data_IF_038727191509
#
_entry.id   IF_038727191509
#
_cell.length_a   1.000
_cell.length_b   1.000
_cell.length_c   1.000
_cell.angle_alpha   90.00
_cell.angle_beta   90.00
_cell.angle_gamma   90.00
#
_symmetry.space_group_name_H-M   'P 1'
#
loop_
_entity.id
_entity.type
_entity.pdbx_description
1 polymer ?
#
# COMPACT_ATOMS: atom_id res chain seq x y z
N UNK A 1 -2.51 -11.34 8.69
CA UNK A 1 -3.82 -12.11 8.86
C UNK A 1 -4.14 -13.41 10.02
N UNK A 2 -2.99 -13.99 9.87
CA UNK A 2 -2.62 -15.04 10.88
C UNK A 2 -2.78 -14.90 12.50
N UNK A 3 -1.59 -13.93 12.70
CA UNK A 3 -1.67 -13.29 13.54
C UNK A 3 -1.98 -12.26 14.58
N UNK A 4 -2.98 -11.34 13.39
CA UNK A 4 -3.15 -10.13 13.68
C UNK A 4 -4.87 -10.08 15.01
N UNK A 5 -4.60 -8.87 15.73
CA UNK A 5 -4.92 -9.14 17.15
C UNK A 5 -6.16 -7.96 16.69
N UNK A 6 -7.63 -7.83 18.20
CA UNK A 6 -8.42 -7.27 17.25
C UNK A 6 -8.18 -5.57 17.60
N UNK A 7 -6.57 -5.59 18.48
CA UNK A 7 -6.35 -3.85 19.04
C UNK A 7 -5.35 -3.76 17.56
N UNK A 8 -5.03 -4.70 17.17
CA UNK A 8 -4.14 -4.11 15.62
C UNK A 8 -5.16 -4.00 14.66
N UNK A 9 -6.54 -4.62 14.61
CA UNK A 9 -7.47 -4.28 13.62
C UNK A 9 -7.86 -2.97 13.63
N UNK A 10 -8.09 -2.84 15.23
CA UNK A 10 -8.78 -1.40 15.71
C UNK A 10 -7.94 0.04 15.39
N UNK A 11 -6.78 -0.62 15.23
CA UNK A 11 -5.61 0.90 15.15
C UNK A 11 -5.60 0.60 13.41
N UNK A 12 -5.56 -0.24 12.81
CA UNK A 12 -5.58 0.05 11.32
C UNK A 12 -7.06 0.52 10.80
N UNK A 13 -8.33 0.86 11.54
CA UNK A 13 -9.01 0.89 11.36
C UNK A 13 -9.14 3.28 11.86
N UNK A 14 -8.77 3.11 12.77
CA UNK A 14 -8.40 4.24 12.87
C UNK A 14 -7.31 5.14 12.07
N UNK A 15 -6.38 4.78 11.69
CA UNK A 15 -5.30 4.94 10.60
C UNK A 15 -6.00 5.16 9.18
N UNK A 16 -6.65 4.52 8.51
CA UNK A 16 -7.78 4.58 7.95
C UNK A 16 -8.97 5.63 7.91
N UNK A 17 -9.27 5.83 9.09
CA UNK A 17 -10.22 6.85 8.92
C UNK A 17 -10.08 8.48 9.18
N UNK A 18 -8.48 8.36 9.34
CA UNK A 18 -7.93 9.86 9.72
C UNK A 18 -7.14 9.72 8.18
N UNK A 19 -7.06 9.14 7.64
CA UNK A 19 -6.20 9.01 6.20
C UNK A 19 -7.54 9.76 5.20
N UNK A 20 -9.06 9.59 5.43
CA UNK A 20 -9.93 9.84 4.73
C UNK A 20 -10.02 11.35 4.64
N UNK A 21 -9.58 12.03 5.89
CA UNK A 21 -10.15 12.98 5.78
C UNK A 21 -8.99 14.07 5.22
N UNK A 22 -7.97 12.95 4.68
CA UNK A 22 -6.82 14.45 4.10
C UNK A 22 -7.18 13.72 2.17
N UNK A 23 -7.76 14.82 1.96
CA UNK A 23 -8.20 14.66 0.52
C UNK A 23 -7.86 15.59 -0.67
N UNK A 24 -7.19 16.70 0.23
CA UNK A 24 -6.64 17.96 -0.62
C UNK A 24 -5.34 17.56 -0.95
N UNK A 25 -4.71 18.46 -2.70
CA UNK A 25 -3.46 18.13 -2.90
C UNK A 25 -2.49 18.63 -1.77
N UNK A 26 -3.13 19.61 -0.90
CA UNK A 26 -1.93 20.45 0.02
C UNK A 26 -1.70 18.96 1.60
N UNK A 27 -2.63 18.80 1.86
CA UNK A 27 -2.52 17.70 2.18
C UNK A 27 -2.00 16.05 2.25
N UNK A 28 -1.66 15.78 0.95
CA UNK A 28 -0.85 14.75 0.34
C UNK A 28 0.52 14.20 1.05
N UNK A 29 1.20 14.91 1.97
CA UNK A 29 2.40 14.74 2.75
C UNK A 29 1.89 14.10 3.82
N UNK A 30 0.88 14.48 4.55
CA UNK A 30 0.28 13.88 5.98
C UNK A 30 -0.50 12.51 5.44
N UNK A 31 -1.39 12.62 3.90
CA UNK A 31 -1.89 11.31 3.83
C UNK A 31 -0.94 10.37 3.70
N UNK A 32 0.29 10.17 2.97
CA UNK A 32 1.51 9.64 3.04
C UNK A 32 2.08 8.99 3.95
N UNK A 33 2.01 10.02 4.94
CA UNK A 33 2.77 9.52 6.22
C UNK A 33 1.88 8.35 6.86
N UNK A 34 0.56 8.66 6.87
CA UNK A 34 -0.57 8.24 7.39
C UNK A 34 -0.46 6.32 6.42
N UNK A 35 -0.24 6.72 5.48
CA UNK A 35 -0.61 5.67 4.41
C UNK A 35 1.26 4.81 4.79
N UNK A 36 1.93 5.25 5.11
CA UNK A 36 3.39 4.40 6.00
C UNK A 36 2.70 3.55 7.24
N UNK A 37 2.19 4.71 8.29
CA UNK A 37 1.98 4.33 9.25
C UNK A 37 1.00 2.66 9.04
N UNK A 38 -0.32 3.11 8.31
CA UNK A 38 -0.86 1.73 7.66
C UNK A 38 0.05 0.53 7.36
N UNK A 39 0.86 0.62 6.56
CA UNK A 39 1.60 -0.61 6.19
C UNK A 39 2.10 -1.26 7.04
N UNK A 40 2.84 0.21 8.18
CA UNK A 40 3.92 -0.60 9.06
C UNK A 40 3.08 -1.04 9.89
N UNK A 41 1.61 -0.74 10.52
CA UNK A 41 1.37 -1.55 11.35
C UNK A 41 0.58 -3.21 10.79
N UNK A 42 0.64 -2.99 9.31
CA UNK A 42 0.55 -4.33 8.80
C UNK A 42 1.72 -5.71 9.12
N UNK A 43 2.69 -4.69 8.83
CA UNK A 43 4.16 -5.18 9.23
C UNK A 43 4.03 -5.92 10.19
N UNK A 44 3.91 -5.19 11.37
CA UNK A 44 4.09 -5.63 13.19
C UNK A 44 3.01 -6.92 13.41
N UNK A 45 1.90 -6.75 12.89
CA UNK A 45 0.77 -7.67 12.59
C UNK A 45 1.14 -8.98 12.33
N UNK A 46 2.43 -9.35 11.66
CA UNK A 46 3.50 -10.14 10.95
C UNK A 46 3.81 -11.35 12.34
N UNK A 47 3.87 -10.68 13.46
CA UNK A 47 4.58 -10.73 14.44
C UNK A 47 5.93 -11.47 14.67
N UNK A 48 6.69 -10.91 13.08
CA UNK A 48 7.78 -11.54 12.09
C UNK A 48 9.33 -10.39 12.30
N UNK A 49 10.09 -9.93 13.17
CA UNK A 49 10.59 -9.28 13.51
C UNK A 49 11.76 -8.85 12.21
N UNK A 50 11.90 -9.83 11.53
CA UNK A 50 12.92 -10.04 10.06
C UNK A 50 11.57 -9.18 9.08
N UNK A 51 10.33 -9.12 8.74
CA UNK A 51 9.70 -8.35 8.16
C UNK A 51 9.14 -7.17 8.77
N UNK A 52 8.89 -6.68 9.65
CA UNK A 52 9.25 -5.14 10.55
C UNK A 52 10.67 -4.51 10.51
N UNK A 53 11.63 -5.30 10.54
CA UNK A 53 12.70 -4.49 10.20
C UNK A 53 13.44 -4.22 8.86
N UNK A 54 12.92 -5.56 7.52
CA UNK A 54 12.65 -5.29 6.13
C UNK A 54 12.42 -4.29 5.67
N UNK A 55 10.26 -4.16 6.07
CA UNK A 55 10.02 -2.97 5.79
C UNK A 55 10.54 -1.69 6.24
N UNK A 56 10.73 -1.39 7.48
CA UNK A 56 11.55 -0.02 7.91
C UNK A 56 12.75 0.19 6.97
N UNK A 57 13.53 -0.68 6.43
CA UNK A 57 14.63 -0.63 5.75
C UNK A 57 13.93 0.26 4.37
N UNK A 58 13.09 -0.77 3.39
CA UNK A 58 12.45 -0.69 2.35
C UNK A 58 11.86 1.17 2.47
N UNK A 59 10.94 1.33 3.34
CA UNK A 59 10.06 2.23 3.45
C UNK A 59 10.80 3.63 3.58
N UNK A 60 11.97 3.38 4.23
CA UNK A 60 12.89 4.69 4.31
C UNK A 60 13.61 4.98 2.79
N UNK A 61 14.26 3.99 2.31
CA UNK A 61 14.71 3.98 0.86
C UNK A 61 14.19 4.19 0.24
N UNK A 62 12.47 4.48 0.15
CA UNK A 62 11.94 4.99 -1.23
C UNK A 62 11.24 6.36 -0.97
N UNK A 63 11.76 7.30 -1.77
CA UNK A 63 11.13 8.57 -1.71
C UNK A 63 10.01 8.86 -1.66
N UNK A 64 9.11 9.05 -0.78
CA UNK A 64 7.19 9.12 -1.07
C UNK A 64 7.02 10.52 -2.06
N UNK A 65 7.73 11.30 -2.10
CA UNK A 65 7.59 12.22 -2.93
C UNK A 65 7.47 11.71 -4.57
N UNK A 66 8.02 10.29 -4.67
CA UNK A 66 7.88 9.64 -5.85
C UNK A 66 6.55 9.24 -6.00
N UNK A 67 5.78 9.52 -5.17
CA UNK A 67 4.23 8.28 -5.52
C UNK A 67 3.49 9.82 -5.47
N UNK A 68 3.57 10.96 -5.19
CA UNK A 68 2.79 12.18 -5.16
C UNK A 68 3.14 13.52 -5.87
N UNK A 69 4.30 13.25 -6.40
CA UNK A 69 4.90 14.27 -7.61
C UNK A 69 3.97 14.74 -8.34
N UNK A 70 3.46 13.38 -9.36
CA UNK A 70 2.50 13.28 -10.51
C UNK A 70 1.14 14.38 -10.30
N UNK A 71 0.42 13.95 -8.33
CA UNK A 71 -0.34 14.70 -8.14
C UNK A 71 -0.37 15.61 -7.79
N UNK A 72 0.64 16.36 -7.73
CA UNK A 72 1.01 18.19 -7.87
C UNK A 72 1.16 18.58 -9.26
N UNK A 73 1.62 17.89 -10.00
CA UNK A 73 1.99 18.06 -11.33
C UNK A 73 0.46 18.03 -12.64
N UNK A 74 -0.49 17.44 -11.90
CA UNK A 74 -1.79 16.56 -12.09
C UNK A 74 -3.24 16.84 -11.33
N UNK A 75 -3.38 17.84 -10.30
CA UNK A 75 -4.26 17.96 -9.16
C UNK A 75 -4.97 17.24 -9.86
N UNK A 76 -5.97 17.41 -11.12
CA UNK A 76 -6.85 17.19 -11.40
C UNK A 76 -7.95 15.13 -10.72
N UNK A 77 -6.08 14.76 -10.81
CA UNK A 77 -6.12 13.07 -10.26
C UNK A 77 -6.26 12.86 -8.60
N UNK A 78 -5.96 14.30 -8.00
CA UNK A 78 -6.26 13.91 -6.58
C UNK A 78 -6.70 13.10 -6.02
N UNK A 79 -8.60 13.51 -6.36
CA UNK A 79 -9.47 12.38 -5.90
C UNK A 79 -10.17 11.36 -6.26
N UNK A 80 -9.52 11.43 -7.76
CA UNK A 80 -9.39 9.96 -8.11
C UNK A 80 -8.61 8.84 -7.51
N UNK A 81 -7.24 9.46 -7.38
CA UNK A 81 -5.98 8.61 -6.55
C UNK A 81 -6.26 8.33 -5.28
N UNK A 82 -7.15 9.35 -4.46
CA UNK A 82 -7.19 9.49 -2.85
C UNK A 82 -8.26 8.04 -2.96
N UNK A 83 -9.37 7.92 -4.18
CA UNK A 83 -10.50 7.29 -3.78
C UNK A 83 -9.90 5.75 -4.10
N UNK A 84 -9.21 5.49 -5.15
CA UNK A 84 -8.74 4.47 -5.32
C UNK A 84 -7.81 3.75 -4.37
N UNK A 85 -6.73 4.38 -3.78
CA UNK A 85 -6.38 4.14 -2.58
C UNK A 85 -6.88 3.52 -1.36
N UNK A 86 -7.95 4.28 -1.26
CA UNK A 86 -8.65 3.86 0.38
C UNK A 86 -9.47 2.46 0.02
N UNK A 87 -9.80 2.46 -1.58
CA UNK A 87 -10.55 1.15 -2.01
C UNK A 87 -9.75 -0.14 -1.92
N UNK A 88 -8.62 0.34 -1.79
CA UNK A 88 -7.25 -0.82 -1.92
C UNK A 88 -6.99 -0.82 -0.74
N UNK A 89 -6.78 -0.12 0.27
CA UNK A 89 -6.75 -0.47 1.86
C UNK A 89 -7.95 -0.67 2.59
N UNK A 90 -9.18 -0.32 2.39
CA UNK A 90 -10.09 -1.04 2.78
C UNK A 90 -10.40 -2.62 2.25
N UNK A 91 -10.08 -3.05 1.25
CA UNK A 91 -9.91 -4.38 0.71
C UNK A 91 -8.96 -5.25 1.52
N UNK A 92 -8.05 -4.89 1.58
CA UNK A 92 -6.68 -4.90 2.09
C UNK A 92 -7.23 -5.33 3.72
N UNK A 93 -8.18 -3.92 4.84
CA UNK A 93 -8.31 -4.19 6.09
C UNK A 93 -9.22 -5.65 6.27
N UNK A 94 -10.23 -5.35 5.30
CA UNK A 94 -11.58 -6.50 5.23
C UNK A 94 -11.03 -7.76 5.43
N UNK A 95 -9.77 -7.86 4.39
CA UNK A 95 -9.00 -9.72 4.27
C UNK A 95 -8.37 -9.78 5.75
N UNK A 96 -7.72 -9.17 6.53
CA UNK A 96 -7.43 -9.05 7.89
C UNK A 96 -8.25 -9.62 8.99
N UNK A 97 -9.32 -8.90 8.70
CA UNK A 97 -10.82 -8.07 9.70
C UNK A 97 -11.42 -9.84 9.45
N UNK A 98 -11.23 -10.60 8.67
CA UNK A 98 -11.43 -12.25 7.71
C UNK A 98 -10.23 -13.21 8.24
N UNK A 99 -9.40 -13.01 8.97
CA UNK A 99 -8.26 -13.47 8.85
C UNK A 99 -7.65 -14.60 7.53
N UNK A 100 -8.17 -13.86 6.56
CA UNK A 100 -7.45 -14.63 5.22
C UNK A 100 -6.61 -14.32 4.85
N UNK A 101 -5.12 -15.09 5.54
CA UNK A 101 -3.77 -14.71 4.70
C UNK A 101 -3.84 -14.97 3.42
N UNK A 102 -4.56 -15.64 2.55
CA UNK A 102 -4.21 -15.99 0.94
C UNK A 102 -4.73 -14.36 0.32
N UNK A 103 -6.04 -14.13 0.69
CA UNK A 103 -6.41 -13.25 0.40
C UNK A 103 -5.78 -11.20 0.77
N UNK A 104 -5.41 -11.43 1.74
CA UNK A 104 -4.18 -10.49 2.07
C UNK A 104 -3.23 -10.17 1.82
N UNK A 105 -2.47 -11.49 1.01
CA UNK A 105 -1.48 -11.44 0.39
C UNK A 105 -1.82 -10.92 -0.67
N UNK A 106 -2.43 -11.14 -1.72
CA UNK A 106 -2.78 -11.20 -3.06
C UNK A 106 -3.32 -9.76 -2.95
N UNK A 107 -4.42 -9.08 -2.35
CA UNK A 107 -4.90 -7.62 -2.49
C UNK A 107 -3.53 -6.77 -2.02
N UNK A 108 -2.88 -7.35 -1.20
CA UNK A 108 -1.60 -6.47 -0.70
C UNK A 108 -0.47 -6.23 -1.71
N UNK A 109 -0.42 -7.66 -2.48
CA UNK A 109 0.37 -7.72 -4.10
C UNK A 109 -0.27 -6.76 -4.84
N UNK A 110 -1.64 -6.96 -5.10
CA UNK A 110 -2.53 -5.98 -6.05
C UNK A 110 -2.15 -4.19 -5.81
N UNK A 111 -2.17 -3.92 -4.57
CA UNK A 111 -1.83 -2.90 -4.49
C UNK A 111 -0.54 -1.91 -4.48
N UNK A 112 0.57 -2.94 -4.54
CA UNK A 112 1.49 -2.38 -5.03
C UNK A 112 2.17 -2.91 -6.41
N UNK A 113 1.60 -3.47 -7.41
CA UNK A 113 1.25 -3.59 -8.55
C UNK A 113 0.64 -2.47 -9.36
N UNK A 114 -0.05 -1.87 -8.54
CA UNK A 114 -0.79 -0.85 -8.98
C UNK A 114 -0.40 0.61 -8.92
N UNK A 115 0.72 0.72 -7.62
CA UNK A 115 1.48 1.71 -7.30
C UNK A 115 2.72 1.71 -8.42
N UNK A 116 2.92 0.69 -9.14
CA UNK A 116 3.94 0.61 -10.31
C UNK A 116 3.53 0.76 -11.58
N UNK A 117 1.60 0.72 -11.82
CA UNK A 117 1.86 0.81 -13.05
C UNK A 117 1.87 2.41 -12.99
N UNK A 118 1.19 3.17 -11.70
CA UNK A 118 0.86 4.75 -11.53
C UNK A 118 2.75 5.31 -11.92
N UNK A 119 3.29 4.62 -11.43
CA UNK A 119 4.75 5.17 -12.25
C UNK A 119 5.57 5.00 -13.71
N UNK A 120 4.33 4.28 -13.91
CA UNK A 120 4.75 3.67 -15.54
C UNK A 120 3.98 5.08 -16.32
N UNK A 121 2.75 5.26 -15.75
CA UNK A 121 1.59 6.34 -16.36
C UNK A 121 2.55 7.57 -16.37
N UNK A 122 2.89 8.06 -14.73
CA UNK A 122 3.52 9.27 -14.68
C UNK A 122 4.73 10.21 -14.06
N UNK A 123 5.50 9.03 -14.45
CA UNK A 123 7.17 9.00 -14.41
C UNK A 123 7.71 8.53 -15.80
N UNK A 124 7.66 8.41 -16.63
CA UNK A 124 8.13 7.80 -17.95
C UNK A 124 8.98 6.44 -17.30
N UNK A 125 9.09 5.86 -16.56
CA UNK A 125 9.54 4.83 -15.83
C UNK A 125 8.72 3.40 -16.93
N UNK A 126 10.32 2.93 -17.58
CA UNK A 126 9.79 2.00 -18.42
C UNK A 126 8.76 1.08 -18.46
N UNK A 127 8.03 0.33 -19.04
CA UNK A 127 7.13 -0.74 -18.70
C UNK A 127 7.47 -1.80 -18.49
N UNK A 128 9.04 -2.03 -19.50
CA UNK A 128 9.71 -3.27 -19.36
C UNK A 128 10.09 -3.69 -17.83
N UNK A 129 10.55 -2.49 -17.22
CA UNK A 129 11.25 -2.40 -15.83
C UNK A 129 10.48 -3.29 -14.94
N UNK A 130 9.06 -2.59 -15.03
CA UNK A 130 8.11 -2.81 -13.89
C UNK A 130 7.65 -4.70 -14.15
N UNK A 131 7.38 -4.36 -15.58
CA UNK A 131 7.25 -6.12 -16.11
C UNK A 131 8.34 -7.15 -15.60
N UNK A 132 9.38 -6.81 -15.37
CA UNK A 132 10.90 -7.76 -15.41
C UNK A 132 10.04 -7.88 -13.45
N UNK A 133 10.20 -7.06 -13.02
CA UNK A 133 9.71 -7.26 -11.76
C UNK A 133 8.52 -7.81 -11.22
N UNK A 134 7.84 -7.78 -11.80
CA UNK A 134 6.02 -8.11 -11.77
C UNK A 134 6.40 -9.54 -12.14
N UNK A 135 7.02 -10.49 -12.96
CA UNK A 135 7.13 -11.57 -13.21
C UNK A 135 8.34 -12.25 -11.84
N UNK A 136 8.92 -11.11 -11.39
CA UNK A 136 10.13 -12.44 -9.92
C UNK A 136 9.17 -12.55 -8.94
N UNK A 137 8.23 -11.57 -8.88
CA UNK A 137 6.81 -11.72 -7.82
C UNK A 137 5.67 -12.42 -8.36
N UNK A 138 5.40 -12.52 -9.35
CA UNK A 138 4.28 -12.93 -9.57
C UNK A 138 3.67 -14.96 -9.29
N UNK A 139 4.57 -15.87 -8.94
CA UNK A 139 5.18 -16.72 -8.45
C UNK A 139 4.38 -16.51 -6.67
N UNK A 140 4.20 -15.29 -6.35
CA UNK A 140 3.64 -15.09 -5.19
C UNK A 140 2.11 -15.22 -4.69
N UNK A 141 1.71 -14.88 -5.91
CA UNK A 141 0.21 -14.24 -6.30
C UNK A 141 -0.51 -15.74 -6.83
N UNK A 142 0.29 -16.87 -7.52
CA UNK A 142 -0.66 -18.14 -7.69
C UNK A 142 -0.66 -18.92 -7.03
N UNK A 143 -1.37 -19.77 -6.58
CA UNK A 143 -1.68 -21.11 -5.69
C UNK A 143 -0.80 -21.86 -6.68
N UNK A 144 0.28 -22.43 -5.37
CA UNK A 144 0.58 -24.20 -5.86
C UNK A 144 -0.55 -24.89 -5.88
N UNK A 145 -0.66 -25.45 -7.11
CA UNK A 145 -1.32 -26.31 -7.69
C UNK A 145 -1.51 -27.72 -6.70
#
# INVERSE_FOLDING_TARGET
ALNITPEQIARLEAIMAEMDRHVELSEMPQERQLSREFHAAIAESSNNQLMIQLYAIVSNAFPDWLLYEALYRKPELVAGSVAQTHDEHAAILDAFKKHDPDLATRLSLEHVMESGRWLETYRNIPAKLLREKEKQVSHLIKKPK
#
